data_IF_432574397495
#
_entry.id   IF_432574397495
#
_cell.length_a   1.000
_cell.length_b   1.000
_cell.length_c   1.000
_cell.angle_alpha   90.00
_cell.angle_beta   90.00
_cell.angle_gamma   90.00
#
_symmetry.space_group_name_H-M   'P 1'
#
loop_
_entity.id
_entity.type
_entity.pdbx_description
1 polymer ?
#
# COMPACT_ATOMS: atom_id res chain seq x y z
N UNK A 1 -58.16 5.99 33.82
CA UNK A 1 -56.61 6.46 33.08
C UNK A 1 -56.08 4.81 32.52
N UNK A 2 -56.29 4.67 30.92
CA UNK A 2 -55.84 2.88 30.32
C UNK A 2 -54.64 2.96 30.91
N UNK A 3 -54.06 2.02 31.85
CA UNK A 3 -52.94 1.40 31.87
C UNK A 3 -52.53 0.85 30.65
N UNK A 4 -51.19 1.67 29.93
CA UNK A 4 -50.31 1.09 28.55
C UNK A 4 -49.76 -0.62 29.37
N UNK A 5 -49.95 -1.97 28.87
CA UNK A 5 -49.73 -3.46 29.44
C UNK A 5 -47.99 -3.13 28.31
N UNK A 6 -47.15 -2.94 29.54
CA UNK A 6 -45.55 -2.80 28.83
C UNK A 6 -45.45 -3.91 28.34
N UNK A 7 -45.24 -4.56 27.18
CA UNK A 7 -44.79 -6.05 26.40
C UNK A 7 -43.54 -5.80 26.65
N UNK A 8 -43.69 -7.31 27.70
CA UNK A 8 -42.10 -7.52 27.83
C UNK A 8 -41.32 -8.28 26.60
N UNK A 9 -40.08 -8.28 26.48
CA UNK A 9 -39.04 -8.98 25.31
C UNK A 9 -39.68 -10.16 25.55
N UNK A 10 -39.12 -11.56 24.94
CA UNK A 10 -39.23 -12.95 25.78
C UNK A 10 -38.00 -13.19 25.32
N UNK A 11 -37.27 -14.34 26.39
CA UNK A 11 -36.00 -14.76 26.48
C UNK A 11 -35.69 -14.70 24.47
N UNK A 12 -36.75 -16.37 24.52
CA UNK A 12 -37.01 -16.65 23.01
C UNK A 12 -36.44 -16.12 21.77
N UNK A 13 -36.87 -14.63 21.84
CA UNK A 13 -37.05 -13.91 20.76
C UNK A 13 -35.50 -13.38 20.82
N UNK A 14 -34.75 -12.84 22.36
CA UNK A 14 -33.86 -12.57 22.21
C UNK A 14 -32.54 -13.70 21.56
N UNK A 15 -33.13 -14.83 22.19
CA UNK A 15 -32.00 -15.91 21.58
C UNK A 15 -31.80 -15.99 20.00
N UNK A 16 -33.27 -16.25 19.28
CA UNK A 16 -33.27 -15.93 18.01
C UNK A 16 -32.78 -14.68 17.62
N UNK A 17 -32.75 -13.48 17.67
CA UNK A 17 -31.76 -12.62 16.83
C UNK A 17 -30.53 -12.82 17.25
N UNK A 18 -29.89 -13.17 18.19
CA UNK A 18 -28.66 -13.51 18.60
C UNK A 18 -27.99 -14.94 17.77
N UNK A 19 -29.10 -15.78 17.53
CA UNK A 19 -28.29 -16.98 16.92
C UNK A 19 -28.27 -16.01 15.07
N UNK A 20 -29.45 -15.34 14.76
CA UNK A 20 -29.53 -14.67 13.26
C UNK A 20 -28.13 -13.87 12.72
N UNK A 21 -27.70 -12.72 14.00
CA UNK A 21 -26.66 -12.00 14.08
C UNK A 21 -25.61 -12.53 13.87
N UNK A 22 -25.04 -13.99 14.77
CA UNK A 22 -24.13 -14.82 14.78
C UNK A 22 -23.73 -15.48 13.06
N UNK A 23 -24.62 -15.82 12.89
CA UNK A 23 -24.83 -16.76 11.34
C UNK A 23 -24.29 -15.39 10.32
N UNK A 24 -24.88 -14.05 10.55
CA UNK A 24 -24.60 -12.83 9.45
C UNK A 24 -22.93 -12.60 9.65
N UNK A 25 -22.52 -12.24 11.23
CA UNK A 25 -21.40 -12.39 11.25
C UNK A 25 -19.86 -12.95 11.05
N UNK A 26 -20.41 -14.53 11.46
CA UNK A 26 -19.47 -15.39 10.59
C UNK A 26 -19.50 -15.69 8.86
N UNK A 27 -20.10 -14.64 8.31
CA UNK A 27 -19.80 -15.09 6.82
C UNK A 27 -19.57 -13.75 6.51
N UNK A 28 -19.97 -12.53 6.99
CA UNK A 28 -19.81 -10.96 6.79
C UNK A 28 -18.16 -10.10 7.39
N UNK A 29 -17.60 -11.03 8.24
CA UNK A 29 -16.06 -10.97 8.95
C UNK A 29 -15.28 -11.24 8.17
N UNK A 30 -15.04 -12.14 7.67
CA UNK A 30 -13.65 -12.64 6.75
C UNK A 30 -14.34 -11.57 5.26
N UNK A 31 -14.99 -11.87 4.69
CA UNK A 31 -15.51 -10.94 3.64
C UNK A 31 -14.97 -9.38 3.62
N UNK A 32 -15.34 -8.81 5.03
CA UNK A 32 -15.25 -7.56 5.04
C UNK A 32 -13.40 -7.06 5.62
N UNK A 33 -12.89 -8.12 6.10
CA UNK A 33 -11.19 -8.31 6.37
C UNK A 33 -10.67 -8.02 4.94
N UNK A 34 -11.14 -8.45 3.94
CA UNK A 34 -10.64 -9.34 2.61
C UNK A 34 -11.04 -7.67 1.45
N UNK A 35 -11.80 -7.27 1.95
CA UNK A 35 -12.10 -6.07 1.38
C UNK A 35 -11.69 -4.84 2.05
N UNK A 36 -10.77 -4.82 3.39
CA UNK A 36 -9.96 -3.76 4.08
C UNK A 36 -8.63 -3.63 3.25
N UNK A 37 -8.44 -5.15 2.97
CA UNK A 37 -7.09 -6.18 2.72
C UNK A 37 -7.18 -4.88 1.06
N UNK A 38 -8.08 -5.13 0.25
CA UNK A 38 -7.93 -5.15 -1.40
C UNK A 38 -7.66 -3.30 -1.36
N UNK A 39 -8.58 -3.06 -0.30
CA UNK A 39 -8.95 -1.55 -0.71
C UNK A 39 -7.02 -0.78 0.09
N UNK A 40 -6.46 -1.05 1.06
CA UNK A 40 -5.47 -0.92 1.08
C UNK A 40 -4.36 -1.12 -0.18
N UNK A 41 -4.08 -2.05 -0.71
CA UNK A 41 -3.43 -2.87 -1.77
C UNK A 41 -3.79 -1.44 -3.31
N UNK A 42 -4.98 -1.33 -3.17
CA UNK A 42 -5.43 0.00 -4.18
C UNK A 42 -4.70 1.23 -3.91
N UNK A 43 -4.74 1.37 -2.65
CA UNK A 43 -4.33 2.67 -1.84
C UNK A 43 -2.74 2.83 -2.64
N UNK A 44 -2.24 1.53 -2.30
CA UNK A 44 -0.61 1.64 -2.19
C UNK A 44 -0.25 1.43 -4.13
N UNK A 45 -1.35 1.05 -4.75
CA UNK A 45 -1.07 0.96 -6.44
C UNK A 45 -1.24 2.33 -6.76
N UNK A 46 -2.61 3.13 -6.10
CA UNK A 46 -2.63 4.23 -6.37
C UNK A 46 -1.25 5.61 -6.22
N UNK A 47 -0.95 5.42 -5.09
CA UNK A 47 0.69 6.03 -4.32
C UNK A 47 1.67 5.05 -5.35
N UNK A 48 1.87 4.47 -5.77
CA UNK A 48 2.68 3.99 -6.84
C UNK A 48 2.80 4.71 -8.29
N UNK A 49 1.64 5.01 -8.23
CA UNK A 49 1.39 5.84 -9.81
C UNK A 49 1.75 7.16 -9.15
N UNK A 50 0.72 7.89 -8.41
CA UNK A 50 1.54 9.39 -7.81
C UNK A 50 2.67 9.48 -7.86
N UNK A 51 3.45 8.40 -7.62
CA UNK A 51 4.90 8.84 -7.23
C UNK A 51 5.81 8.82 -8.18
N UNK A 52 5.39 7.69 -9.82
CA UNK A 52 6.06 7.64 -10.93
C UNK A 52 5.40 9.11 -11.67
N UNK A 53 4.31 9.31 -11.51
CA UNK A 53 3.60 10.69 -12.47
C UNK A 53 4.29 11.61 -11.83
N UNK A 54 4.65 11.77 -10.67
CA UNK A 54 5.88 13.06 -9.95
C UNK A 54 7.35 12.69 -10.48
N UNK A 55 7.19 11.62 -10.39
CA UNK A 55 9.19 11.24 -11.35
C UNK A 55 9.35 11.95 -12.61
N UNK A 56 7.85 12.02 -13.35
CA UNK A 56 7.87 12.16 -14.63
C UNK A 56 7.88 13.62 -14.79
N UNK A 57 7.19 14.07 -13.87
CA UNK A 57 7.29 15.83 -14.02
C UNK A 57 8.82 16.12 -13.42
N UNK A 58 9.55 15.86 -12.91
CA UNK A 58 10.97 16.14 -12.19
C UNK A 58 11.39 15.86 -13.53
N UNK A 59 11.36 14.51 -13.96
CA UNK A 59 12.35 14.16 -15.56
C UNK A 59 11.60 15.36 -16.43
N UNK A 60 10.86 15.90 -17.16
CA UNK A 60 10.47 17.04 -17.91
C UNK A 60 11.13 18.25 -16.95
N UNK A 61 11.14 18.77 -15.92
CA UNK A 61 11.43 19.77 -15.61
C UNK A 61 13.18 19.75 -15.46
N UNK A 62 13.86 18.43 -15.26
CA UNK A 62 15.35 18.65 -14.94
C UNK A 62 15.73 18.09 -16.72
N UNK A 63 14.83 18.38 -17.36
CA UNK A 63 16.01 18.41 -18.90
C UNK A 63 16.20 16.92 -19.34
N UNK A 64 15.26 16.18 -18.92
CA UNK A 64 14.89 14.63 -18.78
C UNK A 64 16.21 13.72 -18.06
N UNK A 65 16.55 14.00 -16.86
CA UNK A 65 16.91 13.24 -16.23
C UNK A 65 16.27 13.30 -14.73
N UNK A 66 16.56 11.92 -14.76
CA UNK A 66 15.37 11.39 -13.39
C UNK A 66 16.51 12.05 -12.16
N UNK A 67 15.95 12.18 -10.92
CA UNK A 67 16.78 11.89 -9.29
C UNK A 67 17.62 11.21 -9.59
N UNK A 68 19.14 11.88 -9.27
CA UNK A 68 20.42 11.20 -9.08
C UNK A 68 21.00 11.33 -7.88
N UNK A 69 21.33 9.42 -6.87
CA UNK A 69 21.85 9.86 -5.68
C UNK A 69 22.33 8.92 -5.05
N UNK A 70 23.32 8.62 -3.96
CA UNK A 70 23.51 7.54 -3.27
C UNK A 70 22.53 6.31 -3.32
N UNK A 71 22.81 4.65 -3.53
CA UNK A 71 22.39 4.20 -2.85
C UNK A 71 22.76 3.55 -1.83
N UNK A 72 21.26 2.58 -0.71
CA UNK A 72 21.02 2.63 0.34
C UNK A 72 20.12 2.09 0.95
N UNK A 73 19.61 1.78 1.65
CA UNK A 73 18.76 1.72 2.64
C UNK A 73 17.80 2.66 3.53
N UNK A 74 16.81 2.70 3.50
CA UNK A 74 15.91 3.31 4.40
C UNK A 74 16.25 4.92 3.98
N UNK A 75 16.24 5.37 3.07
CA UNK A 75 17.04 6.52 2.30
C UNK A 75 16.66 7.55 2.82
N UNK A 76 16.62 8.88 2.69
CA UNK A 76 15.34 10.46 2.56
C UNK A 76 15.64 10.91 1.05
N UNK A 77 16.53 10.27 0.63
CA UNK A 77 17.06 11.18 -1.33
C UNK A 77 15.72 11.36 -1.91
N UNK A 78 14.97 10.76 -1.98
CA UNK A 78 13.72 10.45 -3.08
C UNK A 78 12.72 11.29 -2.45
N UNK A 79 12.48 11.91 -1.21
CA UNK A 79 11.76 12.11 -0.18
C UNK A 79 11.37 13.25 0.00
N UNK A 80 12.98 13.94 -0.04
CA UNK A 80 13.72 15.65 -0.06
C UNK A 80 13.51 15.66 -1.46
N UNK A 81 13.85 15.04 -2.48
CA UNK A 81 14.18 15.24 -3.67
C UNK A 81 12.40 15.96 -4.43
N UNK A 82 11.25 14.91 -4.02
CA UNK A 82 9.89 14.95 -4.83
C UNK A 82 9.51 15.75 -3.59
N UNK A 83 9.29 16.07 -2.52
CA UNK A 83 8.49 16.68 -2.31
C UNK A 83 8.97 18.53 -1.16
N UNK A 84 8.20 19.21 -0.97
CA UNK A 84 7.03 19.51 -1.79
C UNK A 84 6.80 19.61 -3.35
N UNK A 85 7.75 19.59 -3.80
CA UNK A 85 7.62 20.16 -5.16
C UNK A 85 6.61 19.82 -5.96
N UNK A 86 6.97 18.76 -6.19
CA UNK A 86 6.44 16.99 -6.79
C UNK A 86 5.36 16.54 -6.21
N UNK A 87 5.07 16.37 -5.27
CA UNK A 87 4.34 15.97 -4.03
C UNK A 87 4.44 16.59 -2.86
N UNK A 88 2.67 16.53 -2.30
CA UNK A 88 2.29 17.33 -1.09
C UNK A 88 2.70 16.66 -0.13
N UNK A 89 2.95 15.56 0.38
CA UNK A 89 3.68 14.31 1.15
C UNK A 89 4.26 12.87 0.35
N UNK A 90 4.86 12.25 0.89
CA UNK A 90 5.59 10.96 0.46
C UNK A 90 4.53 9.91 1.01
N UNK A 91 4.20 9.02 -0.01
CA UNK A 91 2.87 8.27 0.56
C UNK A 91 3.63 6.76 1.59
N UNK A 92 2.71 6.20 1.85
CA UNK A 92 3.14 4.69 2.40
C UNK A 92 2.98 3.81 1.63
N UNK A 93 3.63 2.58 1.72
CA UNK A 93 3.20 1.20 0.98
C UNK A 93 2.37 0.86 1.87
N UNK A 94 1.45 0.09 2.04
CA UNK A 94 0.91 -1.22 2.99
C UNK A 94 0.74 -2.67 1.97
N UNK A 95 1.43 -3.61 2.13
CA UNK A 95 0.68 -4.91 1.76
C UNK A 95 0.58 -5.90 2.37
N UNK A 96 -0.92 -5.52 2.76
CA UNK A 96 -1.67 -6.34 4.16
C UNK A 96 -1.02 -8.01 4.14
N UNK A 97 -1.35 -8.33 5.06
CA UNK A 97 -0.91 -9.91 5.66
C UNK A 97 0.65 -10.14 5.32
N UNK A 98 1.40 -9.35 4.56
CA UNK A 98 2.71 -9.73 4.36
C UNK A 98 3.92 -8.75 4.74
N UNK A 99 3.36 -7.47 4.61
CA UNK A 99 4.30 -6.64 5.68
C UNK A 99 3.86 -5.40 5.89
N UNK A 100 4.25 -4.72 7.12
CA UNK A 100 3.51 -3.42 8.12
C UNK A 100 3.93 -2.17 6.85
N UNK A 101 2.78 -1.42 7.63
CA UNK A 101 2.89 -0.16 7.09
C UNK A 101 4.19 0.62 7.04
N UNK A 102 4.81 0.83 5.87
CA UNK A 102 5.98 1.53 5.86
C UNK A 102 5.54 2.97 4.91
N UNK A 103 6.66 3.47 4.99
CA UNK A 103 6.91 5.06 4.15
C UNK A 103 8.47 5.05 3.58
N UNK A 104 9.29 4.10 3.81
CA UNK A 104 10.71 3.97 3.30
C UNK A 104 10.85 3.57 1.98
N UNK A 105 12.49 4.34 2.05
CA UNK A 105 12.81 4.07 0.80
C UNK A 105 14.22 3.52 0.56
N UNK A 106 14.54 3.01 -0.33
CA UNK A 106 15.43 2.15 -0.39
C UNK A 106 15.96 2.59 -1.94
N UNK A 107 17.48 2.93 -2.37
CA UNK A 107 17.56 3.09 -3.19
C UNK A 107 18.63 2.80 -3.67
N UNK A 108 18.39 2.30 -4.98
CA UNK A 108 19.15 0.96 -5.75
C UNK A 108 20.16 1.46 -6.72
N UNK A 109 21.02 0.83 -7.12
CA UNK A 109 22.21 1.58 -8.34
C UNK A 109 21.76 0.86 -9.62
N UNK A 110 21.09 0.44 -9.78
CA UNK A 110 20.60 -0.78 -10.54
C UNK A 110 20.10 -1.94 -10.67
N UNK A 111 19.69 -2.94 -11.41
CA UNK A 111 19.15 -4.09 -11.22
C UNK A 111 17.68 -4.07 -11.08
N UNK A 112 17.11 -5.21 -10.65
CA UNK A 112 15.71 -5.28 -10.60
C UNK A 112 15.31 -5.09 -9.59
N UNK A 113 14.38 -3.94 -9.22
CA UNK A 113 14.21 -2.97 -7.73
C UNK A 113 13.21 -3.73 -6.60
N UNK A 114 13.56 -5.41 -7.06
CA UNK A 114 12.64 -6.57 -6.30
C UNK A 114 14.05 -7.25 -5.22
N UNK A 115 15.08 -7.19 -6.09
CA UNK A 115 16.26 -8.07 -5.34
C UNK A 115 17.38 -7.06 -4.70
N UNK A 116 17.07 -5.63 -3.96
CA UNK A 116 18.07 -5.17 -3.59
C UNK A 116 19.36 -5.74 -2.74
N UNK A 117 18.71 -6.37 -1.94
CA UNK A 117 19.17 -7.23 -0.60
C UNK A 117 18.85 -8.48 -0.64
N UNK A 118 17.74 -9.15 -1.29
CA UNK A 118 17.31 -11.17 -1.21
C UNK A 118 16.24 -10.81 -0.22
N UNK A 119 15.85 -9.56 0.28
CA UNK A 119 14.51 -9.56 1.58
C UNK A 119 13.93 -9.11 0.51
N UNK A 120 12.47 -9.21 1.58
CA UNK A 120 11.09 -8.43 1.11
C UNK A 120 10.51 -7.86 2.68
N UNK A 121 10.71 -6.74 2.19
CA UNK A 121 10.71 -5.60 3.07
C UNK A 121 9.33 -4.64 2.98
N UNK A 122 8.49 -4.67 1.45
CA UNK A 122 7.75 -4.15 1.21
C UNK A 122 7.60 -2.82 1.34
N UNK A 123 8.80 -2.24 1.13
CA UNK A 123 9.10 -0.48 0.79
C UNK A 123 9.07 0.01 -0.51
N UNK A 124 9.42 0.68 -0.83
CA UNK A 124 9.92 1.80 -1.92
C UNK A 124 11.20 1.28 -2.11
N UNK A 125 11.22 0.59 -3.70
CA UNK A 125 12.59 0.75 -3.85
C UNK A 125 13.24 1.94 -5.33
N UNK A 126 13.77 2.93 -5.65
CA UNK A 126 14.23 3.53 -6.59
C UNK A 126 15.27 2.78 -7.11
N UNK A 127 15.74 3.17 -8.50
CA UNK A 127 16.86 3.13 -9.07
C UNK A 127 17.39 4.53 -9.50
N UNK A 128 18.56 4.70 -8.71
CA UNK A 128 18.95 5.98 -8.92
C UNK A 128 20.58 6.39 -9.08
N UNK A 129 21.04 5.38 -10.20
CA UNK A 129 21.86 5.62 -10.96
C UNK A 129 22.12 6.04 -12.44
N UNK A 130 22.55 6.82 -12.70
CA UNK A 130 22.47 7.11 -14.27
C UNK A 130 22.95 5.87 -15.22
N UNK A 131 23.79 5.22 -14.48
CA UNK A 131 24.02 4.50 -15.37
C UNK A 131 23.51 3.31 -15.29
N UNK A 132 22.32 3.13 -14.74
CA UNK A 132 21.24 1.87 -14.58
C UNK A 132 20.74 2.04 -16.21
N UNK A 133 20.20 0.87 -17.12
CA UNK A 133 19.21 0.74 -18.17
C UNK A 133 17.78 0.76 -17.19
N UNK A 134 17.65 0.86 -15.94
CA UNK A 134 16.10 0.97 -14.77
C UNK A 134 16.27 2.67 -14.89
N UNK A 135 17.06 3.50 -14.60
CA UNK A 135 17.41 4.62 -13.98
C UNK A 135 15.69 5.01 -14.31
N UNK A 136 15.16 5.81 -12.73
CA UNK A 136 14.14 5.96 -12.88
C UNK A 136 12.47 5.45 -12.52
N UNK A 137 13.19 4.10 -12.37
CA UNK A 137 12.04 3.19 -12.52
C UNK A 137 11.71 3.33 -10.59
N UNK A 138 10.85 3.00 -9.91
CA UNK A 138 10.06 2.75 -8.78
C UNK A 138 9.37 1.82 -8.60
N UNK A 139 9.24 1.02 -7.93
CA UNK A 139 8.63 -0.10 -7.13
C UNK A 139 8.22 -0.02 -5.97
N UNK A 140 7.35 -1.38 -5.42
CA UNK A 140 7.03 -1.94 -4.60
C UNK A 140 8.22 -3.06 -3.92
N UNK A 141 9.11 -3.44 -2.85
CA UNK A 141 9.84 -4.52 -3.11
C UNK A 141 9.46 -5.76 -2.10
N UNK A 142 8.64 -6.39 -2.84
CA UNK A 142 7.69 -7.67 -2.29
C UNK A 142 7.08 -8.39 -3.47
N UNK A 143 7.85 -10.12 -2.97
CA UNK A 143 7.69 -10.95 -3.89
C UNK A 143 5.83 -11.71 -3.80
N UNK A 144 5.35 -11.18 -2.93
CA UNK A 144 3.98 -11.74 -3.04
C UNK A 144 3.01 -11.28 -3.77
N UNK A 145 1.96 -12.09 -3.57
CA UNK A 145 0.99 -11.76 -4.90
C UNK A 145 -0.07 -11.16 -4.23
N UNK A 146 -0.66 -10.13 -4.69
CA UNK A 146 -1.93 -9.57 -4.07
C UNK A 146 -2.99 -10.05 -4.37
N UNK A 147 -4.50 -9.41 -3.82
CA UNK A 147 -5.69 -9.97 -4.03
C UNK A 147 -6.25 -10.97 -5.18
N UNK A 148 -5.66 -10.63 -6.26
CA UNK A 148 -5.79 -10.62 -7.68
C UNK A 148 -4.61 -12.26 -8.30
N UNK A 149 -3.38 -11.68 -8.09
CA UNK A 149 -2.47 -13.15 -7.95
C UNK A 149 -1.42 -12.57 -8.66
N UNK A 150 -1.29 -11.53 -8.73
CA UNK A 150 -0.06 -10.67 -9.70
C UNK A 150 0.82 -10.18 -8.51
N UNK A 151 2.28 -10.48 -8.00
CA UNK A 151 3.40 -10.25 -7.63
C UNK A 151 3.52 -8.45 -7.36
N UNK A 152 3.44 -7.98 -6.84
CA UNK A 152 3.66 -6.67 -6.19
C UNK A 152 4.59 -5.88 -7.02
N UNK A 153 5.96 -6.54 -7.44
CA UNK A 153 7.28 -6.45 -7.77
C UNK A 153 6.46 -5.80 -9.59
N UNK A 154 6.13 -6.66 -9.92
CA UNK A 154 5.57 -6.10 -11.66
C UNK A 154 4.87 -5.06 -12.12
N UNK A 155 4.20 -4.28 -10.90
CA UNK A 155 3.77 -3.34 -10.80
C UNK A 155 4.23 -2.09 -11.50
#
# INVERSE_FOLDING_TARGET
>A
MKKLERAGFTLIELMIVVAIIGILAAIAIPKFADLINKSHEGSTKGALSSVRSALQVYYGNNEGVFPAGPAGSNTTFLQDTLVPAYLGSWPSVYTPGRHAKTNTVDTINGGDPHDSDGTCEGEWVYVSSRASADWGRIAVECYHTDYKGIVWSTY
#
